data_IF_754364368584
#
_entry.id   IF_754364368584
#
_cell.length_a   1.000
_cell.length_b   1.000
_cell.length_c   1.000
_cell.angle_alpha   90.00
_cell.angle_beta   90.00
_cell.angle_gamma   90.00
#
_symmetry.space_group_name_H-M   'P 1'
#
loop_
_entity.id
_entity.type
_entity.pdbx_description
1 polymer ?
#
# COMPACT_ATOMS: atom_id res chain seq x y z
N UNK A 1 23.42 -11.44 45.28
CA UNK A 1 23.53 -12.85 45.16
C UNK A 1 24.77 -11.66 43.91
N UNK A 2 26.11 -12.43 43.92
CA UNK A 2 26.63 -11.98 42.78
C UNK A 2 26.22 -11.74 41.23
N UNK A 3 26.60 -10.57 40.42
CA UNK A 3 26.11 -10.62 39.40
C UNK A 3 26.24 -11.54 38.41
N UNK A 4 27.91 -12.21 38.76
CA UNK A 4 28.12 -13.59 37.58
C UNK A 4 27.09 -15.00 38.33
N UNK A 5 26.70 -15.29 39.30
CA UNK A 5 26.06 -16.16 39.98
C UNK A 5 24.49 -15.81 38.83
N UNK A 6 23.77 -14.74 38.78
CA UNK A 6 22.12 -14.05 38.65
C UNK A 6 22.36 -14.37 36.84
N UNK A 7 23.31 -14.15 36.10
CA UNK A 7 24.10 -14.37 34.51
C UNK A 7 23.64 -15.60 34.32
N UNK A 8 24.40 -16.34 35.04
CA UNK A 8 24.38 -18.24 35.08
C UNK A 8 23.16 -18.85 35.40
N UNK A 9 22.01 -18.26 36.04
CA UNK A 9 20.94 -18.67 36.82
C UNK A 9 20.42 -18.62 35.55
N UNK A 10 20.10 -16.80 35.08
CA UNK A 10 19.35 -16.69 33.81
C UNK A 10 19.25 -17.83 32.42
N UNK A 11 20.68 -17.97 32.44
CA UNK A 11 21.17 -18.78 31.02
C UNK A 11 20.55 -20.54 31.46
N UNK A 12 19.65 -20.62 32.34
CA UNK A 12 19.70 -22.06 32.47
C UNK A 12 17.80 -22.24 32.73
N UNK A 13 16.97 -21.20 33.04
CA UNK A 13 15.81 -21.30 32.80
C UNK A 13 15.09 -21.30 32.08
N UNK A 14 14.17 -22.11 32.08
CA UNK A 14 12.68 -22.65 31.47
C UNK A 14 11.97 -21.78 30.92
N UNK A 15 10.88 -21.75 30.02
CA UNK A 15 10.23 -20.60 29.52
C UNK A 15 9.26 -20.28 30.84
N UNK A 16 8.71 -21.30 31.28
CA UNK A 16 7.50 -21.12 32.19
C UNK A 16 8.35 -20.15 33.63
N UNK A 17 9.48 -20.56 33.68
CA UNK A 17 10.49 -19.74 34.74
C UNK A 17 10.61 -18.15 34.57
N UNK A 18 10.92 -18.21 32.99
CA UNK A 18 11.31 -16.94 32.24
C UNK A 18 9.96 -16.20 32.48
N UNK A 19 8.78 -16.76 31.92
CA UNK A 19 7.67 -16.00 32.28
C UNK A 19 7.10 -15.16 33.57
N UNK A 20 7.35 -16.38 34.90
CA UNK A 20 6.98 -15.60 35.92
C UNK A 20 8.26 -14.92 37.35
N UNK A 21 9.34 -14.91 36.14
CA UNK A 21 10.35 -13.89 37.21
C UNK A 21 11.13 -12.80 36.23
N UNK A 22 10.89 -12.57 35.19
CA UNK A 22 11.22 -11.40 34.44
C UNK A 22 10.98 -9.91 34.74
N UNK A 23 10.07 -9.74 35.60
CA UNK A 23 9.70 -8.82 35.87
C UNK A 23 10.76 -7.97 36.50
N UNK A 24 10.94 -9.28 37.91
CA UNK A 24 11.90 -8.86 39.23
C UNK A 24 13.91 -8.72 38.27
N UNK A 25 13.82 -9.02 37.55
CA UNK A 25 15.45 -9.65 36.82
C UNK A 25 15.60 -8.59 35.34
N UNK A 26 14.56 -8.28 34.88
CA UNK A 26 14.69 -7.48 33.92
C UNK A 26 15.22 -5.61 34.26
N UNK A 27 15.03 -5.17 35.50
CA UNK A 27 15.78 -4.00 35.91
C UNK A 27 16.91 -4.23 36.02
N UNK A 28 17.41 -5.03 36.98
CA UNK A 28 18.84 -5.63 37.31
C UNK A 28 19.47 -6.00 36.17
N UNK A 29 19.28 -6.21 35.25
CA UNK A 29 20.27 -6.70 33.82
C UNK A 29 20.27 -5.48 33.23
N UNK A 30 19.15 -4.22 33.03
CA UNK A 30 19.00 -3.65 32.45
C UNK A 30 20.58 -2.25 33.29
N UNK A 31 20.08 -2.21 34.43
CA UNK A 31 21.05 -1.46 35.36
C UNK A 31 22.34 -2.03 34.89
N UNK A 32 22.97 -3.13 34.75
CA UNK A 32 24.22 -4.12 34.72
C UNK A 32 24.43 -3.80 33.34
N UNK A 33 23.78 -3.74 32.28
CA UNK A 33 23.68 -3.10 31.18
C UNK A 33 24.37 -1.68 31.10
N UNK A 34 23.61 -0.92 31.62
CA UNK A 34 23.96 0.85 32.01
C UNK A 34 25.22 0.45 32.34
N UNK A 35 25.81 -0.04 33.26
CA UNK A 35 26.88 0.17 34.18
C UNK A 35 28.33 -0.42 33.45
N UNK A 36 28.21 -1.06 32.50
CA UNK A 36 28.84 -2.18 31.72
C UNK A 36 30.24 -1.18 30.59
N UNK A 37 31.51 -0.89 30.89
CA UNK A 37 32.65 -0.35 29.99
C UNK A 37 33.22 -1.75 29.17
N UNK A 38 33.11 -2.46 29.54
CA UNK A 38 33.73 -3.84 28.53
C UNK A 38 32.10 -4.52 27.58
N UNK A 39 32.43 -4.18 26.26
CA UNK A 39 32.10 -4.24 25.09
C UNK A 39 31.63 -5.93 25.07
N UNK A 40 32.66 -7.19 25.77
CA UNK A 40 32.61 -8.49 25.34
C UNK A 40 31.01 -8.65 26.43
N UNK A 41 31.60 -7.93 27.65
CA UNK A 41 30.61 -8.47 28.85
C UNK A 41 28.98 -7.66 28.21
N UNK A 42 28.86 -6.81 27.60
CA UNK A 42 27.61 -6.12 27.30
C UNK A 42 27.28 -6.79 26.47
N UNK A 43 27.72 -7.39 25.14
CA UNK A 43 27.29 -8.32 24.05
C UNK A 43 26.39 -10.23 24.87
N UNK A 44 27.54 -10.38 25.60
CA UNK A 44 26.99 -11.49 26.56
C UNK A 44 25.39 -11.39 27.40
N UNK A 45 25.52 -10.22 28.03
CA UNK A 45 24.37 -9.98 28.68
C UNK A 45 23.52 -9.58 27.48
N UNK A 46 23.04 -8.90 25.88
CA UNK A 46 22.31 -8.47 25.02
C UNK A 46 21.97 -10.04 24.82
N UNK A 47 22.89 -10.98 24.49
CA UNK A 47 22.68 -12.00 23.69
C UNK A 47 21.97 -13.32 24.55
N UNK A 48 22.02 -13.09 25.72
CA UNK A 48 21.38 -13.61 27.08
C UNK A 48 19.84 -12.91 27.04
N UNK A 49 19.33 -11.68 26.89
CA UNK A 49 18.26 -11.09 27.03
C UNK A 49 17.39 -11.45 25.56
N UNK A 50 18.21 -10.96 24.26
CA UNK A 50 17.85 -11.41 23.52
C UNK A 50 17.36 -12.90 23.34
N UNK A 51 17.79 -14.02 23.56
CA UNK A 51 18.01 -15.61 23.56
C UNK A 51 16.70 -16.12 24.54
N UNK A 52 16.82 -15.57 26.31
CA UNK A 52 16.30 -15.60 26.97
C UNK A 52 14.94 -15.03 27.53
N UNK A 53 14.75 -14.06 27.32
CA UNK A 53 13.48 -12.89 28.07
C UNK A 53 12.78 -12.10 26.95
N UNK A 54 13.88 -11.92 25.19
CA UNK A 54 12.62 -11.09 24.68
C UNK A 54 11.14 -11.96 24.14
N UNK A 55 11.58 -13.57 24.31
CA UNK A 55 10.29 -14.35 23.99
C UNK A 55 8.69 -14.08 24.33
N UNK A 56 9.47 -13.49 25.65
CA UNK A 56 7.80 -13.08 26.55
C UNK A 56 7.95 -11.36 27.16
N UNK A 57 8.43 -10.33 26.30
CA UNK A 57 8.43 -9.38 26.84
C UNK A 57 8.42 -8.18 25.91
N UNK A 58 7.13 -7.82 25.80
CA UNK A 58 7.22 -6.39 25.47
C UNK A 58 7.66 -5.39 26.02
N UNK A 59 8.65 -4.94 25.95
CA UNK A 59 9.12 -3.63 26.74
C UNK A 59 9.72 -2.59 25.73
N UNK A 60 9.02 -1.41 25.88
CA UNK A 60 9.95 -0.22 25.17
C UNK A 60 11.04 -0.19 25.80
N UNK A 61 11.30 -0.17 27.60
CA UNK A 61 12.86 0.09 27.89
C UNK A 61 13.68 -1.30 27.20
N UNK A 62 13.83 -1.52 27.01
CA UNK A 62 14.68 -2.76 26.09
C UNK A 62 15.18 -2.24 24.69
N UNK A 63 14.14 -1.60 24.09
CA UNK A 63 14.34 -1.19 22.55
C UNK A 63 15.13 -0.15 22.78
N UNK A 64 15.01 0.63 23.57
CA UNK A 64 16.12 1.80 23.89
C UNK A 64 17.83 1.31 24.06
N UNK A 65 17.34 0.61 25.08
CA UNK A 65 19.13 0.19 25.46
C UNK A 65 19.69 -0.70 24.50
N UNK A 66 19.06 -1.24 23.19
CA UNK A 66 19.72 -2.08 22.39
C UNK A 66 20.18 -1.03 21.03
N UNK A 67 19.06 0.11 20.86
CA UNK A 67 19.21 1.23 20.27
C UNK A 67 20.57 1.76 20.36
N UNK A 68 20.55 2.52 21.58
CA UNK A 68 22.38 2.82 22.22
C UNK A 68 23.14 2.13 22.56
N UNK A 69 23.51 0.91 22.51
CA UNK A 69 24.35 -0.11 22.61
C UNK A 69 24.71 -0.25 21.00
N UNK A 70 23.87 -0.61 20.26
CA UNK A 70 24.75 -0.36 18.85
C UNK A 70 25.13 1.03 17.86
N UNK A 71 24.34 1.85 18.62
CA UNK A 71 25.16 3.11 18.60
C UNK A 71 26.46 3.68 18.76
N UNK A 72 26.77 3.13 20.09
CA UNK A 72 27.99 3.29 20.59
C UNK A 72 28.87 2.28 20.22
N UNK A 73 29.11 1.04 19.74
CA UNK A 73 29.18 0.23 18.89
C UNK A 73 30.29 1.13 17.78
N UNK A 74 29.20 1.31 17.59
CA UNK A 74 29.60 2.17 16.12
C UNK A 74 30.43 3.28 15.68
N UNK A 75 29.75 4.45 16.62
CA UNK A 75 30.37 5.36 17.10
C UNK A 75 32.28 5.25 17.80
N UNK A 76 32.39 4.07 18.49
CA UNK A 76 33.57 3.70 18.80
C UNK A 76 34.60 3.53 17.76
N UNK A 77 33.98 2.68 16.77
CA UNK A 77 34.17 1.89 15.92
C UNK A 77 35.08 3.77 15.02
N UNK A 78 34.29 4.38 14.93
CA UNK A 78 34.12 5.73 14.09
C UNK A 78 35.33 6.73 14.94
N UNK A 79 35.22 6.64 15.70
CA UNK A 79 36.23 7.32 16.67
C UNK A 79 37.79 6.92 17.02
N UNK A 80 37.94 5.43 17.35
CA UNK A 80 38.88 4.85 16.99
C UNK A 80 39.64 4.50 15.72
N UNK A 81 39.43 4.57 14.66
CA UNK A 81 39.77 4.70 13.53
C UNK A 81 39.88 6.37 12.95
N UNK A 82 39.25 7.30 13.19
CA UNK A 82 39.88 8.87 13.38
C UNK A 82 41.50 8.88 14.47
N UNK A 83 41.55 8.18 15.46
CA UNK A 83 43.04 8.08 15.99
C UNK A 83 44.44 7.18 15.60
N UNK A 84 43.93 6.63 14.50
CA UNK A 84 44.55 6.56 13.50
C UNK A 84 46.00 5.90 13.50
N UNK A 85 46.49 5.05 14.65
CA UNK A 85 47.16 4.41 15.03
C UNK A 85 46.60 2.57 14.76
N UNK A 86 48.05 2.04 13.79
CA UNK A 86 47.59 0.55 13.38
C UNK A 86 48.10 -0.33 14.93
N UNK A 87 48.30 -0.08 15.81
CA UNK A 87 47.86 -0.97 17.00
C UNK A 87 46.57 -0.95 17.65
N UNK A 88 45.27 -0.23 17.06
CA UNK A 88 44.09 -0.59 17.13
C UNK A 88 43.55 -1.42 16.34
N UNK A 89 43.67 -2.10 15.29
CA UNK A 89 43.08 -2.35 14.37
C UNK A 89 42.47 -3.92 15.45
N UNK A 90 43.12 -4.76 16.10
CA UNK A 90 42.25 -5.85 16.68
C UNK A 90 41.09 -5.33 17.27
N UNK A 91 41.32 -4.59 18.42
CA UNK A 91 40.64 -3.67 18.72
C UNK A 91 38.77 -3.01 18.08
N UNK A 92 39.23 -2.66 16.21
CA UNK A 92 38.20 -2.17 15.98
C UNK A 92 37.96 -3.37 15.02
N UNK A 93 38.74 -4.54 14.94
CA UNK A 93 37.88 -5.68 14.26
C UNK A 93 37.01 -6.37 15.53
N UNK A 94 37.06 -6.19 16.96
CA UNK A 94 36.64 -6.89 17.43
C UNK A 94 35.13 -5.94 18.16
N UNK A 95 35.55 -4.50 17.70
CA UNK A 95 34.13 -3.95 17.70
C UNK A 95 32.92 -3.96 16.77
N UNK A 96 33.29 -4.19 15.06
CA UNK A 96 32.97 -4.73 14.55
C UNK A 96 32.22 -6.09 14.31
N UNK A 97 32.84 -7.47 15.72
CA UNK A 97 32.48 -8.46 15.45
C UNK A 97 31.12 -8.51 16.53
N UNK A 98 31.31 -7.14 17.20
CA UNK A 98 30.41 -7.13 18.13
C UNK A 98 28.81 -6.31 17.93
N UNK A 99 29.74 -5.58 17.17
CA UNK A 99 28.38 -5.00 16.67
C UNK A 99 27.46 -6.32 15.33
N UNK A 100 27.78 -6.90 14.69
CA UNK A 100 28.00 -8.15 13.90
C UNK A 100 26.90 -9.46 14.59
N UNK A 101 27.49 -9.53 16.12
CA UNK A 101 26.95 -10.49 17.21
C UNK A 101 25.43 -9.95 17.29
N UNK A 102 25.38 -8.63 17.68
CA UNK A 102 23.90 -7.70 17.85
C UNK A 102 23.33 -8.10 16.90
N UNK A 103 23.52 -7.52 16.14
CA UNK A 103 22.85 -7.58 14.51
C UNK A 103 21.99 -9.03 14.78
N UNK A 104 23.00 -10.05 14.40
CA UNK A 104 21.86 -11.27 14.95
C UNK A 104 21.11 -11.75 16.04
N UNK A 105 21.47 -11.16 16.90
CA UNK A 105 20.73 -11.41 18.16
C UNK A 105 19.15 -11.12 17.91
N UNK A 106 19.31 -9.48 17.32
CA UNK A 106 18.04 -9.19 17.09
C UNK A 106 17.39 -9.57 15.96
N UNK A 107 17.80 -10.45 14.84
CA UNK A 107 17.42 -10.77 14.26
C UNK A 107 16.73 -11.91 14.58
N UNK A 108 17.32 -13.04 15.50
CA UNK A 108 16.94 -13.87 16.48
C UNK A 108 15.69 -13.50 16.81
N UNK A 109 15.34 -12.10 17.68
CA UNK A 109 14.41 -12.35 18.23
C UNK A 109 13.26 -12.00 16.61
N UNK A 110 13.36 -11.23 15.80
CA UNK A 110 12.67 -10.93 15.00
C UNK A 110 12.26 -12.23 14.82
N UNK A 111 12.62 -13.25 13.97
CA UNK A 111 12.55 -14.70 13.75
C UNK A 111 11.43 -15.29 14.98
N UNK A 112 11.52 -15.08 16.05
CA UNK A 112 11.18 -15.78 17.06
C UNK A 112 9.62 -14.64 17.04
N UNK A 113 9.32 -13.56 16.98
CA UNK A 113 8.18 -13.04 17.17
C UNK A 113 7.59 -13.40 15.76
N UNK A 114 8.19 -13.67 14.92
CA UNK A 114 7.59 -13.99 13.30
C UNK A 114 6.85 -15.33 13.33
N UNK A 115 7.36 -16.34 14.58
CA UNK A 115 6.73 -17.61 13.96
C UNK A 115 6.46 -18.55 13.10
N UNK A 116 5.40 -19.21 13.65
CA UNK A 116 4.60 -19.89 12.51
C UNK A 116 2.64 -19.12 12.21
N UNK A 117 2.41 -18.06 13.05
CA UNK A 117 1.54 -17.62 13.27
C UNK A 117 1.43 -16.00 13.44
N UNK A 118 0.28 -15.61 13.00
CA UNK A 118 -0.18 -14.09 12.89
C UNK A 118 0.36 -13.41 14.13
N UNK A 119 0.55 -12.25 13.72
CA UNK A 119 1.66 -11.56 14.75
C UNK A 119 1.02 -9.78 15.31
N UNK A 120 -0.14 -9.94 16.46
CA UNK A 120 -0.62 -8.63 16.97
C UNK A 120 0.43 -7.44 17.05
N UNK A 121 0.07 -6.26 16.46
CA UNK A 121 0.17 -4.64 16.35
C UNK A 121 1.01 -4.68 16.95
N UNK A 122 1.09 -4.33 18.23
CA UNK A 122 1.20 -4.04 19.33
C UNK A 122 2.73 -4.57 19.21
N UNK A 123 2.72 -5.65 19.32
CA UNK A 123 4.32 -6.56 19.07
C UNK A 123 5.38 -5.87 18.00
N UNK A 124 4.59 -5.73 17.36
CA UNK A 124 5.23 -5.60 15.92
C UNK A 124 5.90 -3.82 15.76
N UNK A 125 4.74 -3.28 16.32
CA UNK A 125 5.36 -1.46 16.48
C UNK A 125 6.44 -1.15 17.26
N UNK A 126 6.29 -2.05 17.73
CA UNK A 126 7.72 -2.04 19.33
C UNK A 126 8.47 -2.58 18.86
N UNK A 127 8.84 -3.42 17.99
CA UNK A 127 10.16 -3.97 17.50
C UNK A 127 10.93 -3.08 16.35
N UNK A 128 10.03 -2.76 15.37
CA UNK A 128 9.87 -1.98 14.14
C UNK A 128 10.95 -0.95 14.39
N UNK A 129 10.45 -0.09 15.42
CA UNK A 129 11.67 1.09 15.78
C UNK A 129 13.32 0.90 15.90
N UNK A 130 13.64 -0.17 16.39
CA UNK A 130 14.56 -0.73 16.65
C UNK A 130 15.61 -1.27 15.52
N UNK A 131 14.85 -2.91 15.44
CA UNK A 131 15.35 -2.70 13.83
C UNK A 131 15.47 -1.75 12.61
N UNK A 132 14.61 -1.17 12.63
CA UNK A 132 14.97 -0.04 11.10
C UNK A 132 16.14 1.26 11.63
N UNK A 133 16.26 1.23 13.34
CA UNK A 133 17.53 2.06 13.58
C UNK A 133 18.85 1.71 13.14
N UNK A 134 18.72 0.13 13.23
CA UNK A 134 20.06 -0.63 13.36
C UNK A 134 20.17 -0.73 12.04
N UNK A 135 19.24 -1.07 10.94
CA UNK A 135 18.78 -1.26 9.55
C UNK A 135 20.00 -0.11 8.97
N UNK A 136 19.25 1.32 9.55
CA UNK A 136 20.05 2.51 8.69
C UNK A 136 21.13 2.70 9.42
N UNK A 137 21.60 2.62 10.42
CA UNK A 137 22.83 3.23 11.21
C UNK A 137 24.06 1.84 10.38
N UNK A 138 23.70 0.84 10.49
CA UNK A 138 24.34 -0.08 9.43
C UNK A 138 24.56 -0.04 8.13
N UNK A 139 23.44 0.15 7.73
CA UNK A 139 23.96 0.67 5.87
C UNK A 139 24.62 1.67 5.55
N UNK A 140 24.57 2.55 6.49
CA UNK A 140 25.08 4.14 6.49
C UNK A 140 26.45 3.84 6.73
N UNK A 141 26.83 3.10 7.89
CA UNK A 141 28.25 2.41 7.64
C UNK A 141 29.13 1.66 7.09
N UNK A 142 28.44 1.19 6.12
CA UNK A 142 28.96 -0.15 5.08
C UNK A 142 29.15 1.02 3.82
N UNK A 143 28.36 1.95 3.64
CA UNK A 143 28.45 2.65 2.26
C UNK A 143 29.42 3.84 2.37
N UNK A 144 29.46 4.51 3.91
CA UNK A 144 30.65 5.33 4.26
C UNK A 144 31.96 5.41 4.74
N UNK A 145 32.13 3.55 4.77
CA UNK A 145 33.20 2.32 4.94
C UNK A 145 34.56 3.09 4.23
N UNK A 146 34.27 3.50 2.78
CA UNK A 146 35.77 3.89 2.31
C UNK A 146 36.33 5.23 2.70
N UNK A 147 35.44 5.91 3.47
CA UNK A 147 35.77 7.41 3.57
C UNK A 147 36.08 7.32 5.52
N UNK A 148 35.69 6.37 5.88
CA UNK A 148 35.45 6.21 7.61
C UNK A 148 37.37 5.50 7.56
N UNK A 149 37.33 3.92 6.86
CA UNK A 149 38.70 2.99 7.40
C UNK A 149 39.85 3.75 6.38
N UNK A 150 39.47 4.34 4.89
CA UNK A 150 40.56 4.88 4.01
C UNK A 150 41.39 3.28 4.09
N UNK A 151 42.91 3.45 4.37
CA UNK A 151 43.75 2.93 3.81
C UNK A 151 43.72 1.01 4.63
N UNK A 152 43.14 1.28 5.45
CA UNK A 152 42.80 0.53 6.49
C UNK A 152 41.37 -0.64 6.16
N UNK A 153 41.01 -0.25 5.28
CA UNK A 153 39.49 -0.20 4.87
C UNK A 153 39.97 -2.09 4.35
N UNK A 154 40.83 -2.30 3.38
CA UNK A 154 41.07 -4.04 2.98
C UNK A 154 41.33 -4.96 4.05
N UNK A 155 42.31 -4.46 5.38
CA UNK A 155 42.17 -5.49 6.52
C UNK A 155 41.17 -5.46 7.18
N UNK A 156 39.95 -4.49 7.13
CA UNK A 156 38.73 -4.91 7.74
C UNK A 156 37.29 -4.93 7.29
N UNK A 157 37.75 -5.54 5.72
CA UNK A 157 36.88 -5.73 4.78
C UNK A 157 36.05 -7.13 5.29
N UNK A 158 36.26 -8.07 6.14
CA UNK A 158 35.61 -9.30 6.43
C UNK A 158 34.62 -8.78 7.44
N UNK A 159 35.41 -7.90 8.95
CA UNK A 159 34.50 -7.57 9.37
C UNK A 159 32.96 -6.68 9.16
N UNK A 160 33.18 -6.08 7.48
CA UNK A 160 32.23 -5.09 7.41
C UNK A 160 31.75 -6.10 6.79
N UNK A 161 32.00 -7.20 5.76
CA UNK A 161 30.62 -7.97 4.82
C UNK A 161 30.29 -8.60 6.00
N UNK A 162 30.79 -9.27 7.40
CA UNK A 162 29.97 -9.77 8.12
C UNK A 162 28.57 -8.51 8.48
N UNK A 163 29.36 -7.50 9.17
CA UNK A 163 28.13 -6.46 9.10
C UNK A 163 26.78 -6.46 8.27
N UNK A 164 27.04 -6.11 7.01
CA UNK A 164 26.25 -5.92 5.80
C UNK A 164 25.80 -7.25 5.60
N UNK A 165 26.08 -8.49 5.25
CA UNK A 165 25.18 -9.58 5.03
C UNK A 165 24.03 -9.97 6.80
N UNK A 166 24.57 -10.09 8.25
CA UNK A 166 23.75 -10.04 8.97
C UNK A 166 22.64 -8.91 8.73
N UNK A 167 23.00 -7.46 8.67
CA UNK A 167 22.37 -6.18 8.41
C UNK A 167 21.21 -6.94 7.60
N UNK A 168 21.49 -7.20 5.90
CA UNK A 168 20.79 -7.84 4.74
C UNK A 168 19.77 -9.14 5.59
N UNK A 169 20.28 -9.96 6.44
CA UNK A 169 19.68 -11.00 7.26
C UNK A 169 18.90 -10.69 7.86
N UNK A 170 19.10 -9.37 8.89
CA UNK A 170 17.70 -8.84 9.79
C UNK A 170 16.42 -8.38 8.85
N UNK A 171 17.33 -7.88 7.80
CA UNK A 171 16.31 -7.18 6.92
C UNK A 171 15.41 -7.96 6.15
N UNK A 172 16.02 -8.78 5.66
CA UNK A 172 14.82 -9.81 5.04
C UNK A 172 13.53 -10.91 6.22
N UNK A 173 14.53 -10.90 7.24
CA UNK A 173 13.38 -11.57 8.51
C UNK A 173 12.72 -10.72 9.20
N UNK A 174 12.75 -9.38 8.97
CA UNK A 174 12.23 -8.20 9.32
C UNK A 174 10.96 -8.02 8.44
N UNK A 175 11.42 -8.18 6.74
CA UNK A 175 10.05 -8.11 6.14
C UNK A 175 9.10 -9.18 6.16
N UNK A 176 9.59 -10.32 5.82
CA UNK A 176 8.85 -11.91 6.58
C UNK A 176 8.23 -11.44 7.75
N UNK A 177 8.26 -10.65 8.56
CA UNK A 177 7.43 -9.91 9.62
C UNK A 177 6.27 -9.73 9.60
N UNK A 178 6.76 -8.55 8.64
CA UNK A 178 5.75 -7.81 8.12
C UNK A 178 4.30 -8.59 7.02
N UNK A 179 4.75 -9.44 6.14
CA UNK A 179 3.98 -10.62 5.77
C UNK A 179 2.85 -10.98 6.63
N UNK A 180 3.26 -10.51 7.90
CA UNK A 180 1.87 -12.05 8.89
C UNK A 180 1.58 -10.50 9.83
N UNK A 181 1.73 -9.64 10.12
CA UNK A 181 1.19 -8.54 10.86
C UNK A 181 -0.25 -9.10 10.89
N UNK A 182 -1.47 -8.98 11.83
CA UNK A 182 -2.66 -8.75 11.61
C UNK A 182 -3.25 -7.75 12.52
N UNK A 183 -4.30 -6.96 12.16
CA UNK A 183 -4.96 -6.26 13.12
C UNK A 183 -5.95 -7.23 13.80
N UNK A 184 -5.39 -7.49 15.45
CA UNK A 184 -6.25 -8.14 16.10
C UNK A 184 -6.99 -7.15 16.66
N UNK A 185 -8.01 -7.19 17.02
CA UNK A 185 -9.42 -7.24 17.64
C UNK A 185 -9.17 -6.10 19.20
N UNK A 186 -8.18 -6.18 19.44
CA UNK A 186 -7.73 -5.22 20.52
C UNK A 186 -6.62 -4.21 20.40
N UNK A 187 -6.36 -3.34 19.18
CA UNK A 187 -5.55 -2.63 18.49
C UNK A 187 -6.38 -1.06 18.73
N UNK A 188 -5.58 -0.57 19.62
CA UNK A 188 -6.42 0.80 19.31
C UNK A 188 -5.83 1.49 18.44
N UNK A 189 -6.55 2.75 18.17
CA UNK A 189 -7.01 3.22 17.11
C UNK A 189 -6.32 4.59 17.18
N UNK A 190 -4.78 4.35 18.29
CA UNK A 190 -3.34 5.37 18.21
C UNK A 190 -2.64 4.38 17.55
N UNK A 191 -2.60 3.11 17.63
CA UNK A 191 -1.90 2.59 17.06
C UNK A 191 -1.96 2.22 14.92
N UNK A 192 -3.19 1.98 15.46
CA UNK A 192 -3.90 1.99 13.55
C UNK A 192 -3.31 3.73 12.99
N UNK A 193 -3.13 4.24 13.45
CA UNK A 193 -3.26 6.36 12.89
C UNK A 193 -1.73 6.40 13.39
N UNK A 194 -1.05 5.48 14.30
CA UNK A 194 0.79 5.54 13.73
C UNK A 194 1.06 4.44 12.36
N UNK A 195 0.35 3.44 12.50
CA UNK A 195 0.78 2.31 11.25
C UNK A 195 0.44 2.99 9.78
N UNK A 196 -0.85 3.39 9.46
CA UNK A 196 -1.41 4.07 8.55
C UNK A 196 -1.67 5.84 8.57
N UNK A 197 -1.31 6.55 9.07
CA UNK A 197 -1.10 7.99 8.82
C UNK A 197 0.51 8.15 8.91
N UNK A 198 0.45 8.62 7.46
CA UNK A 198 1.74 8.99 6.32
C UNK A 198 2.62 10.23 7.37
N UNK A 199 2.65 10.64 8.28
CA UNK A 199 2.97 11.87 8.79
C UNK A 199 4.33 11.29 9.34
N UNK A 200 4.84 10.47 10.08
CA UNK A 200 5.57 10.04 10.88
C UNK A 200 6.33 9.18 9.82
N UNK A 201 5.97 8.37 8.63
CA UNK A 201 6.49 7.85 7.60
C UNK A 201 8.06 8.47 6.57
N UNK A 202 7.31 10.13 6.58
CA UNK A 202 8.35 10.62 5.81
C UNK A 202 9.72 10.65 6.62
N UNK A 203 9.90 11.05 8.20
CA UNK A 203 11.03 11.18 8.18
C UNK A 203 12.06 9.98 9.32
N UNK A 204 10.87 9.01 9.59
CA UNK A 204 10.79 7.87 9.83
C UNK A 204 11.22 6.37 8.82
N UNK A 205 10.46 6.49 8.07
CA UNK A 205 10.61 5.31 7.03
C UNK A 205 11.03 5.71 5.81
N UNK A 206 11.13 6.99 5.33
CA UNK A 206 11.18 7.85 4.06
C UNK A 206 12.40 6.68 3.55
N UNK A 207 13.74 6.43 4.00
CA UNK A 207 14.79 5.59 3.89
C UNK A 207 14.50 4.42 3.02
N UNK A 208 13.57 3.88 4.08
CA UNK A 208 13.11 2.20 4.29
C UNK A 208 12.66 2.15 3.14
N UNK A 209 10.94 3.03 2.78
CA UNK A 209 10.35 3.14 1.59
C UNK A 209 11.09 2.95 0.70
N UNK A 210 12.29 4.09 0.37
CA UNK A 210 13.29 3.79 -1.00
C UNK A 210 13.75 2.47 -1.20
N UNK A 211 13.96 1.42 0.29
CA UNK A 211 14.61 0.28 0.20
C UNK A 211 13.84 -0.95 -0.18
N UNK A 212 12.58 -0.80 0.27
CA UNK A 212 11.42 -1.58 -0.05
C UNK A 212 10.80 -1.18 -1.74
N UNK A 213 11.04 0.17 -1.72
CA UNK A 213 10.52 0.73 -3.02
C UNK A 213 10.84 -0.79 -3.72
N UNK A 214 12.17 -1.00 -3.96
CA UNK A 214 12.98 -1.64 -5.33
C UNK A 214 12.14 -3.32 -5.29
N UNK A 215 11.85 -3.88 -4.36
CA UNK A 215 11.29 -4.93 -4.01
C UNK A 215 9.80 -4.84 -4.06
N UNK A 216 9.17 -3.75 -3.91
CA UNK A 216 7.01 -3.22 -4.02
C UNK A 216 7.49 -3.01 -5.73
N UNK A 217 8.32 -2.37 -6.61
CA UNK A 217 8.01 -2.39 -7.66
C UNK A 217 8.36 -3.82 -8.32
N UNK A 218 9.27 -4.63 -8.04
CA UNK A 218 9.90 -5.97 -8.90
C UNK A 218 8.42 -6.45 -8.52
N UNK A 219 7.71 -6.70 -7.52
CA UNK A 219 6.42 -7.46 -7.36
C UNK A 219 5.47 -6.77 -8.25
N UNK A 220 5.31 -5.51 -7.83
CA UNK A 220 4.19 -4.97 -9.44
C UNK A 220 4.68 -5.20 -10.27
N UNK A 221 5.90 -5.14 -10.78
CA UNK A 221 6.02 -5.14 -12.14
C UNK A 221 5.57 -6.59 -12.33
N UNK A 222 5.96 -7.62 -12.02
CA UNK A 222 6.12 -8.99 -11.80
C UNK A 222 4.23 -9.41 -11.81
N UNK A 223 3.54 -8.89 -11.18
CA UNK A 223 2.08 -9.06 -10.78
C UNK A 223 1.60 -8.81 -12.06
N UNK A 224 1.76 -7.11 -12.71
CA UNK A 224 1.67 -6.11 -13.98
C UNK A 224 1.89 -7.54 -15.04
N UNK A 225 3.41 -7.89 -15.19
CA UNK A 225 3.28 -8.92 -16.11
C UNK A 225 2.40 -10.03 -16.47
N UNK A 226 2.47 -10.73 -14.75
CA UNK A 226 1.40 -11.77 -15.10
C UNK A 226 -0.20 -11.21 -15.22
N UNK A 227 -0.45 -10.52 -15.17
CA UNK A 227 -1.85 -9.43 -15.54
C UNK A 227 -1.78 -9.94 -16.83
N UNK A 228 -1.09 -9.03 -17.72
CA UNK A 228 -0.54 -8.91 -19.25
C UNK A 228 -1.02 -10.04 -19.67
N UNK A 229 0.06 -11.22 -19.10
CA UNK A 229 -0.27 -12.94 -20.00
C UNK A 229 -1.11 -13.32 -19.55
N UNK A 230 -2.18 -13.11 -18.89
CA UNK A 230 -3.52 -13.46 -18.19
C UNK A 230 -4.59 -12.75 -19.26
N UNK A 231 -4.40 -11.88 -19.44
CA UNK A 231 -5.15 -10.88 -20.70
C UNK A 231 -5.29 -11.59 -21.75
N UNK A 232 -3.55 -11.59 -22.25
CA UNK A 232 -3.17 -12.21 -23.37
C UNK A 232 -3.86 -13.59 -23.63
N UNK A 233 -3.82 -14.45 -22.63
CA UNK A 233 -4.17 -15.86 -22.98
C UNK A 233 -5.46 -15.64 -22.67
N UNK A 234 -6.35 -15.35 -21.90
CA UNK A 234 -8.23 -15.18 -22.45
C UNK A 234 -7.91 -14.56 -24.15
N UNK A 235 -7.56 -13.61 -24.48
CA UNK A 235 -7.51 -13.00 -26.03
C UNK A 235 -7.91 -13.86 -26.98
N UNK A 236 -7.05 -15.15 -26.51
CA UNK A 236 -6.92 -16.49 -27.65
C UNK A 236 -8.14 -17.12 -26.85
N UNK A 237 -8.80 -17.54 -26.15
CA UNK A 237 -10.42 -18.28 -26.17
C UNK A 237 -11.24 -17.67 -26.96
N UNK A 238 -11.54 -18.56 -27.13
CA UNK A 238 -12.83 -19.16 -28.16
C UNK A 238 -14.13 -19.54 -27.32
N UNK A 239 -15.09 -19.05 -27.08
CA UNK A 239 -16.10 -19.99 -26.56
C UNK A 239 -17.22 -19.78 -27.73
N UNK A 240 -17.42 -21.22 -28.46
CA UNK A 240 -18.19 -21.46 -29.33
C UNK A 240 -19.49 -22.79 -28.62
N UNK A 241 -19.87 -22.63 -29.84
CA UNK A 241 -21.11 -23.55 -30.14
C UNK A 241 -20.70 -24.94 -28.75
N UNK A 242 -19.74 -25.60 -28.88
CA UNK A 242 -19.49 -26.80 -27.85
C UNK A 242 -18.71 -26.16 -26.97
N UNK A 243 -18.62 -25.07 -26.45
CA UNK A 243 -18.29 -24.80 -24.92
C UNK A 243 -19.54 -25.40 -24.29
N UNK A 244 -18.80 -25.48 -22.76
CA UNK A 244 -19.36 -26.40 -21.67
C UNK A 244 -20.16 -25.29 -20.88
N UNK A 245 -20.95 -25.41 -20.07
CA UNK A 245 -21.66 -24.34 -19.16
C UNK A 245 -20.24 -24.14 -18.14
N UNK A 246 -19.89 -24.98 -17.61
CA UNK A 246 -18.80 -24.77 -16.85
C UNK A 246 -17.22 -23.89 -17.35
N UNK A 247 -17.25 -24.22 -18.44
CA UNK A 247 -16.30 -23.17 -19.57
C UNK A 247 -16.50 -21.54 -19.71
N UNK A 248 -17.87 -21.64 -19.78
CA UNK A 248 -18.64 -20.39 -20.04
C UNK A 248 -18.75 -19.52 -18.15
N UNK A 249 -18.76 -20.60 -17.23
CA UNK A 249 -18.97 -19.89 -16.00
C UNK A 249 -17.03 -19.42 -15.63
N UNK A 250 -16.67 -20.31 -15.84
CA UNK A 250 -14.99 -19.86 -15.70
C UNK A 250 -14.40 -18.43 -16.24
N UNK A 251 -15.17 -18.71 -17.68
CA UNK A 251 -14.35 -17.06 -18.10
C UNK A 251 -15.50 -15.99 -17.39
N UNK A 252 -16.61 -16.23 -17.15
CA UNK A 252 -17.10 -15.19 -16.71
C UNK A 252 -16.47 -14.71 -15.48
N UNK A 253 -16.31 -15.81 -14.38
CA UNK A 253 -15.46 -15.78 -12.81
C UNK A 253 -13.95 -14.97 -13.62
N UNK A 254 -13.69 -15.17 -14.08
CA UNK A 254 -12.15 -14.63 -15.38
C UNK A 254 -12.18 -13.20 -15.58
N UNK A 255 -12.99 -12.89 -15.64
CA UNK A 255 -13.53 -11.48 -15.98
C UNK A 255 -13.74 -10.70 -15.11
N UNK A 256 -14.74 -10.82 -13.91
CA UNK A 256 -15.29 -10.28 -13.00
C UNK A 256 -13.89 -10.12 -11.84
N UNK A 257 -12.96 -11.51 -11.89
CA UNK A 257 -11.90 -10.98 -11.40
C UNK A 257 -10.53 -10.16 -11.70
N UNK A 258 -11.17 -10.06 -13.18
CA UNK A 258 -9.93 -9.16 -13.45
C UNK A 258 -10.85 -7.64 -13.10
N UNK A 259 -11.95 -7.72 -13.62
CA UNK A 259 -12.81 -6.08 -12.90
C UNK A 259 -12.30 -6.01 -11.36
N UNK A 260 -12.85 -6.45 -10.43
CA UNK A 260 -12.19 -7.06 -9.30
C UNK A 260 -10.56 -6.07 -8.94
N UNK A 261 -9.68 -7.07 -9.66
CA UNK A 261 -8.39 -6.23 -9.95
C UNK A 261 -8.59 -4.90 -10.35
N UNK A 262 -8.79 -4.72 -11.14
CA UNK A 262 -9.21 -2.75 -11.69
C UNK A 262 -9.56 -2.20 -10.54
N UNK A 263 -10.21 -2.72 -9.60
CA UNK A 263 -11.19 -1.77 -8.84
C UNK A 263 -9.54 -1.09 -8.00
N UNK A 264 -8.73 -2.27 -7.34
CA UNK A 264 -7.64 -2.27 -6.65
C UNK A 264 -6.59 -1.33 -7.05
N UNK A 265 -6.27 -1.51 -8.60
CA UNK A 265 -5.56 -0.62 -8.69
C UNK A 265 -5.62 0.64 -9.84
N UNK A 266 -7.02 1.06 -9.54
CA UNK A 266 -7.76 2.15 -9.64
C UNK A 266 -7.15 3.66 -8.77
N UNK A 267 -6.83 3.06 -7.80
CA UNK A 267 -6.14 4.28 -6.94
C UNK A 267 -4.46 4.06 -6.90
N UNK A 268 -3.81 3.40 -7.52
CA UNK A 268 -2.44 3.01 -7.67
C UNK A 268 -1.92 3.51 -9.31
N UNK A 269 -2.15 2.90 -10.18
CA UNK A 269 -1.98 3.34 -11.66
C UNK A 269 -3.19 3.17 -12.48
N UNK A 270 -3.80 4.75 -12.68
CA UNK A 270 -4.76 5.07 -13.86
C UNK A 270 -4.01 4.31 -15.08
N UNK A 271 -2.80 3.43 -15.91
CA UNK A 271 -2.56 3.28 -17.20
C UNK A 271 -2.96 1.78 -16.77
N UNK A 272 -2.57 0.95 -15.76
CA UNK A 272 -2.97 -0.19 -15.60
C UNK A 272 -4.38 -0.40 -15.80
N UNK A 273 -5.18 0.84 -14.90
CA UNK A 273 -6.39 0.52 -15.12
C UNK A 273 -7.18 0.72 -16.15
N UNK A 274 -7.33 1.21 -17.01
CA UNK A 274 -7.47 1.76 -18.31
C UNK A 274 -7.36 0.56 -18.99
N UNK A 275 -6.32 -0.22 -18.98
CA UNK A 275 -5.25 -1.42 -19.99
C UNK A 275 -6.68 -2.65 -19.34
N UNK A 276 -6.74 -2.68 -17.96
CA UNK A 276 -7.36 -3.68 -17.83
C UNK A 276 -9.26 -3.30 -18.06
N UNK A 277 -10.02 -2.15 -18.06
CA UNK A 277 -10.95 -1.63 -18.23
C UNK A 277 -11.14 -2.10 -19.51
N UNK A 278 -10.16 -1.77 -20.87
CA UNK A 278 -10.07 -1.87 -22.15
C UNK A 278 -10.50 -3.80 -22.35
N UNK A 279 -9.31 -4.22 -21.58
CA UNK A 279 -9.67 -5.76 -21.52
C UNK A 279 -10.81 -6.37 -21.53
N UNK A 280 -11.25 -6.00 -20.27
CA UNK A 280 -12.68 -6.93 -19.61
C UNK A 280 -13.78 -6.18 -20.21
N UNK A 281 -13.76 -4.95 -21.29
CA UNK A 281 -14.88 -4.80 -22.10
C UNK A 281 -14.84 -5.53 -23.22
N UNK A 282 -13.50 -5.51 -24.16
CA UNK A 282 -12.86 -5.87 -25.20
C UNK A 282 -13.23 -7.20 -25.18
N UNK A 283 -13.37 -8.25 -24.35
CA UNK A 283 -13.81 -9.82 -23.92
C UNK A 283 -14.78 -10.22 -23.45
N UNK A 284 -15.92 -9.30 -22.98
CA UNK A 284 -17.19 -9.26 -22.59
C UNK A 284 -18.02 -9.02 -23.96
N UNK A 285 -17.64 -8.01 -24.77
CA UNK A 285 -18.07 -7.57 -26.49
C UNK A 285 -17.57 -8.82 -27.44
N UNK A 286 -16.62 -9.47 -27.27
CA UNK A 286 -16.38 -10.43 -27.95
C UNK A 286 -17.20 -11.69 -28.35
N UNK A 287 -17.60 -12.04 -27.16
CA UNK A 287 -18.25 -12.89 -26.44
C UNK A 287 -19.65 -13.25 -26.15
N UNK A 288 -20.22 -11.78 -26.24
CA UNK A 288 -21.19 -11.20 -25.95
C UNK A 288 -22.33 -12.48 -25.63
N UNK A 289 -22.59 -13.19 -27.32
CA UNK A 289 -23.95 -14.09 -27.13
C UNK A 289 -23.58 -15.23 -26.52
N UNK A 290 -22.02 -15.96 -25.85
CA UNK A 290 -22.22 -16.92 -25.15
C UNK A 290 -22.43 -16.26 -23.22
N UNK A 291 -21.65 -14.85 -23.38
CA UNK A 291 -21.54 -14.65 -21.97
C UNK A 291 -22.94 -14.14 -21.36
N UNK A 292 -24.10 -13.75 -22.76
CA UNK A 292 -25.71 -12.97 -22.41
C UNK A 292 -26.04 -14.18 -21.52
N UNK A 293 -27.01 -13.21 -20.48
CA UNK A 293 -27.36 -13.80 -19.26
C UNK A 293 -26.66 -14.79 -17.85
N UNK A 294 -25.31 -14.78 -18.60
CA UNK A 294 -24.08 -15.39 -17.71
C UNK A 294 -23.51 -14.36 -16.81
N UNK A 295 -22.90 -13.43 -17.36
CA UNK A 295 -22.07 -12.82 -17.04
C UNK A 295 -22.89 -11.18 -16.55
N UNK A 296 -22.56 -11.49 -14.88
CA UNK A 296 -23.27 -10.01 -14.01
C UNK A 296 -22.50 -8.55 -14.74
N UNK A 297 -23.07 -8.46 -15.55
CA UNK A 297 -22.75 -7.20 -16.14
C UNK A 297 -23.34 -5.46 -15.46
N UNK A 298 -24.19 -6.23 -14.11
CA UNK A 298 -24.26 -5.06 -13.04
C UNK A 298 -23.08 -4.71 -12.35
N UNK A 299 -22.61 -6.02 -12.04
CA UNK A 299 -21.17 -5.52 -11.47
C UNK A 299 -20.44 -4.72 -11.96
N UNK A 300 -20.20 -5.01 -13.21
CA UNK A 300 -19.02 -4.25 -14.18
C UNK A 300 -19.85 -2.45 -14.18
N UNK A 301 -20.86 -2.39 -14.69
CA UNK A 301 -21.49 -1.46 -15.06
C UNK A 301 -22.27 -0.38 -13.78
N UNK A 302 -22.30 -0.90 -12.58
CA UNK A 302 -22.57 -0.13 -11.77
C UNK A 302 -20.89 0.10 -11.35
N UNK A 303 -19.71 -0.57 -10.90
CA UNK A 303 -18.40 0.07 -10.80
C UNK A 303 -18.19 1.31 -11.48
N UNK A 304 -18.07 1.41 -12.81
CA UNK A 304 -17.58 2.10 -14.11
C UNK A 304 -18.88 3.18 -13.69
N UNK A 305 -19.96 3.48 -13.30
CA UNK A 305 -20.89 4.54 -13.16
C UNK A 305 -19.85 5.38 -11.99
N UNK A 306 -20.10 4.49 -10.77
CA UNK A 306 -19.47 4.73 -9.59
C UNK A 306 -17.76 5.74 -9.99
N UNK A 307 -16.90 5.36 -10.42
CA UNK A 307 -15.57 5.62 -11.05
C UNK A 307 -16.00 6.78 -11.54
N UNK A 308 -16.78 6.64 -12.72
CA UNK A 308 -16.84 7.79 -13.82
C UNK A 308 -17.69 9.04 -12.79
N UNK A 309 -18.58 8.59 -12.30
CA UNK A 309 -18.84 10.17 -11.36
C UNK A 309 -17.85 10.45 -10.24
N UNK A 310 -17.38 9.92 -9.63
CA UNK A 310 -16.39 10.55 -8.43
C UNK A 310 -14.89 10.96 -9.30
N UNK A 311 -14.41 10.73 -10.88
CA UNK A 311 -13.87 11.28 -11.22
C UNK A 311 -14.22 12.58 -11.98
N UNK A 312 -15.29 12.34 -12.20
CA UNK A 312 -16.64 13.71 -12.95
C UNK A 312 -16.66 14.92 -11.57
N UNK A 313 -16.58 14.53 -10.55
CA UNK A 313 -16.84 15.40 -9.63
C UNK A 313 -15.46 16.11 -9.01
N UNK A 314 -14.56 15.25 -9.33
CA UNK A 314 -13.40 15.71 -9.26
C UNK A 314 -12.57 16.52 -10.22
N UNK A 315 -13.15 16.45 -11.23
CA UNK A 315 -12.38 17.25 -12.17
C UNK A 315 -12.82 18.80 -11.95
N UNK A 316 -13.86 19.02 -11.40
CA UNK A 316 -14.16 20.01 -11.02
C UNK A 316 -13.26 20.80 -9.94
N UNK A 317 -12.86 19.95 -9.03
CA UNK A 317 -11.67 20.42 -8.02
C UNK A 317 -10.60 20.33 -8.94
N UNK A 318 -9.93 20.65 -9.79
CA UNK A 318 -8.89 20.48 -10.56
C UNK A 318 -9.17 21.54 -11.57
N UNK A 319 -10.03 21.99 -11.67
CA UNK A 319 -10.83 23.44 -12.95
C UNK A 319 -10.00 24.73 -11.94
N UNK A 320 -9.37 25.77 -12.23
CA UNK A 320 -9.93 26.70 -11.42
C UNK A 320 -11.35 27.31 -11.06
N UNK A 321 -11.14 27.84 -9.81
CA UNK A 321 -12.94 28.13 -9.45
C UNK A 321 -12.60 30.01 -9.13
N UNK A 322 -13.91 30.06 -9.12
CA UNK A 322 -13.80 31.87 -8.63
C UNK A 322 -15.20 32.03 -8.19
N UNK A 323 -15.25 32.60 -7.42
CA UNK A 323 -16.14 33.22 -6.68
C UNK A 323 -17.41 33.32 -7.48
N UNK A 324 -18.06 34.56 -6.69
CA UNK A 324 -19.49 34.84 -7.85
C UNK A 324 -19.41 36.24 -7.71
N UNK A 325 -18.21 36.78 -7.37
CA UNK A 325 -17.82 38.34 -7.52
C UNK A 325 -16.71 38.23 -8.89
N UNK A 326 -15.80 37.23 -8.90
CA UNK A 326 -14.92 36.80 -9.98
C UNK A 326 -13.25 36.81 -9.04
N UNK A 327 -13.49 36.88 -8.11
CA UNK A 327 -12.42 36.72 -7.12
C UNK A 327 -11.74 35.08 -7.07
N UNK A 328 -10.52 34.65 -7.52
CA UNK A 328 -9.90 33.55 -7.41
C UNK A 328 -9.64 32.57 -5.95
N UNK A 329 -10.49 31.99 -6.34
CA UNK A 329 -10.73 30.77 -5.09
C UNK A 329 -9.41 29.99 -4.94
N UNK A 330 -9.29 29.45 -6.12
CA UNK A 330 -8.56 28.04 -6.45
C UNK A 330 -7.61 28.30 -7.71
N UNK A 331 -6.61 28.08 -7.94
CA UNK A 331 -5.76 28.49 -9.33
C UNK A 331 -5.72 26.44 -9.88
N UNK A 332 -6.21 25.91 -9.53
CA UNK A 332 -7.04 24.90 -10.11
C UNK A 332 -5.77 23.94 -10.36
N UNK A 333 -5.42 22.51 -11.36
CA UNK A 333 -4.43 22.23 -11.87
C UNK A 333 -4.58 21.74 -13.39
N UNK A 334 -4.40 22.22 -14.58
CA UNK A 334 -4.34 22.13 -15.62
C UNK A 334 -4.37 20.82 -16.57
N UNK A 335 -2.81 20.39 -15.61
CA UNK A 335 -2.10 18.90 -16.51
C UNK A 335 -2.77 18.02 -15.90
N UNK A 336 -3.14 17.97 -13.91
CA UNK A 336 -4.27 16.99 -13.89
C UNK A 336 -5.27 17.23 -14.15
N UNK A 337 -5.88 18.24 -14.79
CA UNK A 337 -7.50 18.48 -15.33
C UNK A 337 -7.60 17.34 -16.68
N UNK A 338 -6.27 17.99 -17.34
CA UNK A 338 -6.40 17.41 -18.82
C UNK A 338 -6.28 15.98 -19.10
N UNK A 339 -5.49 15.43 -18.29
CA UNK A 339 -5.22 13.56 -17.89
C UNK A 339 -7.07 13.14 -17.73
N UNK A 340 -6.99 13.64 -15.98
CA UNK A 340 -8.58 12.96 -15.21
C UNK A 340 -9.77 13.12 -16.65
N UNK A 341 -9.80 14.18 -17.52
CA UNK A 341 -11.27 14.64 -18.34
C UNK A 341 -10.79 13.62 -19.51
N UNK A 342 -9.57 12.99 -19.88
CA UNK A 342 -9.36 11.93 -20.90
C UNK A 342 -9.89 10.66 -20.45
N UNK A 343 -9.05 10.26 -18.97
CA UNK A 343 -9.58 9.06 -18.46
C UNK A 343 -11.03 8.61 -18.31
N UNK A 344 -11.78 9.87 -18.09
CA UNK A 344 -12.84 10.03 -17.32
C UNK A 344 -14.00 9.66 -19.03
N UNK A 345 -13.72 10.39 -19.99
CA UNK A 345 -13.90 10.11 -21.33
C UNK A 345 -13.82 8.81 -21.75
N UNK A 346 -12.43 8.25 -21.36
CA UNK A 346 -12.10 6.87 -21.57
C UNK A 346 -13.26 5.26 -20.90
N UNK A 347 -13.62 5.83 -19.76
CA UNK A 347 -14.19 5.19 -18.89
C UNK A 347 -15.81 5.07 -19.38
N UNK A 348 -16.39 6.42 -19.48
CA UNK A 348 -17.63 6.79 -20.53
C UNK A 348 -18.05 6.10 -22.06
N UNK A 349 -16.85 5.89 -22.49
CA UNK A 349 -17.24 5.04 -23.69
C UNK A 349 -16.98 3.61 -23.78
N UNK A 350 -16.22 3.43 -22.55
CA UNK A 350 -16.60 1.62 -21.76
C UNK A 350 -17.84 1.42 -21.71
N UNK A 351 -18.13 2.03 -20.68
CA UNK A 351 -19.66 2.02 -20.59
C UNK A 351 -20.36 2.11 -21.70
N UNK A 352 -20.79 3.02 -22.09
CA UNK A 352 -21.72 3.16 -23.58
C UNK A 352 -21.37 2.10 -24.17
N UNK A 353 -20.02 1.07 -24.51
CA UNK A 353 -20.04 0.41 -25.18
C UNK A 353 -20.78 -1.23 -24.63
N UNK A 354 -20.46 -0.78 -23.03
CA UNK A 354 -21.38 -2.48 -22.13
C UNK A 354 -22.53 -2.02 -22.29
N UNK A 355 -23.38 -1.05 -22.33
CA UNK A 355 -24.56 -0.64 -22.41
C UNK A 355 -25.11 -1.41 -23.52
N UNK A 356 -24.54 -0.66 -24.78
CA UNK A 356 -24.72 -1.32 -26.18
C UNK A 356 -25.20 -2.80 -25.68
N UNK A 357 -23.66 -3.20 -25.60
CA UNK A 357 -23.55 -4.79 -26.00
C UNK A 357 -24.09 -5.45 -25.53
N UNK A 358 -24.88 -5.40 -24.18
CA UNK A 358 -25.67 -5.50 -23.20
C UNK A 358 -27.05 -5.38 -23.02
N UNK A 359 -27.34 -4.35 -24.09
CA UNK A 359 -29.04 -4.10 -23.72
C UNK A 359 -30.17 -5.14 -23.90
N UNK A 360 -31.04 -5.07 -23.14
CA UNK A 360 -31.79 -5.71 -22.64
C UNK A 360 -31.10 -7.22 -21.79
N UNK A 361 -30.22 -6.61 -21.17
CA UNK A 361 -29.04 -8.20 -19.91
C UNK A 361 -28.59 -7.23 -18.81
N UNK A 362 -29.11 -5.53 -18.88
CA UNK A 362 -28.24 -5.05 -18.10
C UNK A 362 -28.79 -5.00 -16.52
N UNK A 363 -29.81 -5.44 -16.38
CA UNK A 363 -30.72 -5.57 -14.74
C UNK A 363 -30.81 -4.45 -14.01
N UNK A 364 -30.40 -4.88 -12.84
CA UNK A 364 -30.61 -3.79 -12.01
C UNK A 364 -29.76 -2.34 -11.59
N UNK A 365 -28.85 -2.33 -12.57
CA UNK A 365 -27.58 -1.19 -13.22
C UNK A 365 -28.33 -0.37 -13.94
N UNK A 366 -29.35 -0.72 -14.28
CA UNK A 366 -30.35 1.01 -15.28
C UNK A 366 -30.54 1.98 -13.95
N UNK A 367 -30.65 1.63 -12.58
CA UNK A 367 -30.64 2.64 -11.81
C UNK A 367 -29.72 3.86 -11.58
N UNK A 368 -28.90 2.89 -11.45
CA UNK A 368 -27.26 3.32 -11.68
C UNK A 368 -26.63 4.07 -12.65
N UNK A 369 -26.79 3.95 -13.73
CA UNK A 369 -26.92 4.16 -15.19
C UNK A 369 -28.05 5.57 -15.10
N UNK A 370 -29.18 5.72 -14.87
CA UNK A 370 -30.17 6.93 -14.61
C UNK A 370 -29.55 8.18 -13.14
N UNK A 371 -29.02 7.33 -12.49
CA UNK A 371 -28.51 8.36 -11.54
C UNK A 371 -27.23 9.23 -12.01
N UNK A 372 -26.52 8.29 -13.15
CA UNK A 372 -25.57 8.58 -13.21
C UNK A 372 -25.80 9.95 -14.89
N UNK A 373 -26.43 9.81 -15.32
CA UNK A 373 -27.22 10.88 -16.40
C UNK A 373 -27.82 11.80 -15.71
N UNK A 374 -28.32 12.07 -14.52
CA UNK A 374 -28.59 13.06 -13.75
C UNK A 374 -27.83 13.94 -12.78
N UNK A 375 -26.58 12.98 -12.55
CA UNK A 375 -25.95 13.82 -11.76
C UNK A 375 -24.37 14.27 -12.78
N UNK A 376 -24.59 13.90 -14.36
CA UNK A 376 -23.89 14.63 -15.32
C UNK A 376 -24.55 15.92 -15.60
N UNK A 377 -25.94 16.02 -15.98
CA UNK A 377 -26.39 17.07 -16.44
C UNK A 377 -27.02 17.84 -14.99
N UNK A 378 -26.96 17.51 -14.06
CA UNK A 378 -27.14 17.97 -12.85
C UNK A 378 -25.87 19.45 -12.67
N UNK A 379 -24.37 19.07 -13.20
CA UNK A 379 -23.79 19.94 -12.90
C UNK A 379 -23.04 20.83 -14.11
N UNK A 380 -23.85 20.53 -15.22
CA UNK A 380 -23.38 20.87 -16.63
C UNK A 380 -24.62 21.83 -16.62
N UNK A 381 -24.25 23.15 -17.64
CA UNK A 381 -25.08 24.43 -18.48
C UNK A 381 -26.07 22.94 -19.43
N UNK A 382 -27.14 23.60 -19.05
CA UNK A 382 -27.63 24.72 -19.06
C UNK A 382 -27.97 24.77 -16.96
N UNK A 383 -28.30 23.73 -16.78
CA UNK A 383 -28.11 23.84 -14.52
C UNK A 383 -27.89 25.00 -14.32
N UNK A 384 -28.72 25.37 -12.93
CA UNK A 384 -28.49 26.26 -12.29
C UNK A 384 -27.69 25.70 -11.44
N UNK A 385 -27.61 24.60 -10.73
CA UNK A 385 -26.53 24.08 -9.97
C UNK A 385 -24.91 23.65 -10.33
N UNK A 386 -25.13 24.21 -11.69
CA UNK A 386 -23.27 23.92 -12.74
C UNK A 386 -22.52 24.97 -12.04
N UNK A 387 -21.49 24.14 -11.44
CA UNK A 387 -20.29 25.28 -10.82
C UNK A 387 -19.52 25.78 -12.01
N UNK A 388 -19.51 26.94 -11.27
CA UNK A 388 -18.69 28.59 -12.02
C UNK A 388 -17.24 28.09 -12.54
N UNK A 389 -17.21 27.72 -13.57
CA UNK A 389 -15.93 27.17 -14.36
C UNK A 389 -15.35 27.84 -15.32
N UNK A 390 -14.31 28.10 -16.04
CA UNK A 390 -14.19 28.57 -16.91
C UNK A 390 -14.41 27.49 -18.37
N UNK A 391 -14.54 28.88 -19.39
CA UNK A 391 -15.72 27.81 -20.33
C UNK A 391 -14.78 26.62 -21.73
N UNK A 392 -13.36 27.32 -21.31
CA UNK A 392 -12.85 25.97 -22.02
C UNK A 392 -12.55 24.86 -20.99
N UNK A 393 -12.81 24.14 -19.70
CA UNK A 393 -13.16 23.86 -18.90
C UNK A 393 -14.30 22.74 -19.10
N UNK A 394 -15.00 23.26 -19.28
CA UNK A 394 -16.38 23.16 -19.58
C UNK A 394 -16.35 22.72 -20.97
N UNK A 395 -16.21 23.05 -21.91
CA UNK A 395 -15.78 22.45 -23.29
C UNK A 395 -15.86 21.25 -23.31
N UNK A 396 -14.71 21.13 -22.71
CA UNK A 396 -13.73 19.87 -22.79
C UNK A 396 -14.13 18.66 -21.89
N UNK A 397 -15.03 19.26 -20.60
CA UNK A 397 -15.73 18.09 -19.89
C UNK A 397 -16.85 17.37 -20.74
N UNK A 398 -17.40 18.68 -21.46
CA UNK A 398 -18.51 18.43 -22.70
C UNK A 398 -18.32 17.09 -23.44
N UNK A 399 -17.46 17.52 -24.24
CA UNK A 399 -16.53 16.79 -25.26
C UNK A 399 -16.10 15.40 -24.70
N UNK A 400 -15.68 15.71 -23.97
CA UNK A 400 -14.97 14.29 -23.22
C UNK A 400 -16.55 12.95 -22.75
N UNK A 401 -16.67 13.57 -21.84
CA UNK A 401 -17.89 12.77 -20.96
C UNK A 401 -19.45 12.80 -20.82
N UNK A 402 -19.52 14.26 -21.06
CA UNK A 402 -21.37 14.09 -21.63
C UNK A 402 -21.50 14.18 -23.05
N UNK A 403 -21.19 14.33 -24.29
CA UNK A 403 -21.46 13.77 -25.11
C UNK A 403 -21.46 12.63 -25.58
N UNK A 404 -21.32 11.86 -24.40
CA UNK A 404 -21.50 10.33 -24.57
C UNK A 404 -22.91 9.68 -23.85
N UNK A 405 -23.48 10.83 -23.65
CA UNK A 405 -24.60 10.40 -22.80
C UNK A 405 -26.05 10.02 -24.01
N UNK A 406 -25.88 11.05 -24.67
CA UNK A 406 -26.85 11.13 -26.08
C UNK A 406 -26.99 9.37 -26.55
N UNK A 407 -25.75 8.61 -27.15
CA UNK A 407 -25.85 7.93 -27.34
C UNK A 407 -26.03 6.61 -26.41
N UNK A 408 -25.63 6.66 -25.09
CA UNK A 408 -26.14 5.68 -23.97
C UNK A 408 -27.36 6.08 -23.60
N UNK A 409 -28.20 7.25 -23.88
CA UNK A 409 -29.91 7.01 -23.71
C UNK A 409 -30.39 6.37 -24.37
N UNK A 410 -29.99 6.37 -26.19
CA UNK A 410 -30.42 6.08 -27.42
C UNK A 410 -31.17 4.33 -26.88
N UNK A 411 -29.63 3.60 -26.46
CA UNK A 411 -29.88 2.37 -25.94
C UNK A 411 -31.20 2.11 -24.58
N UNK A 412 -30.80 2.78 -23.90
CA UNK A 412 -31.47 3.16 -22.15
C UNK A 412 -33.36 3.50 -23.02
N UNK A 413 -34.08 4.07 -23.92
CA UNK A 413 -34.91 4.05 -24.15
C UNK A 413 -35.86 2.65 -24.53
N UNK A 414 -35.34 2.05 -24.36
CA UNK A 414 -35.88 0.74 -25.02
C UNK A 414 -36.03 -0.22 -23.55
N UNK A 415 -35.59 0.03 -22.55
CA UNK A 415 -35.39 -0.35 -21.31
C UNK A 415 -37.07 0.13 -19.84
N UNK A 416 -37.57 -0.52 -19.54
CA UNK A 416 -39.06 -0.74 -19.15
C UNK A 416 -38.43 0.06 -17.94
N UNK A 417 -37.31 -0.50 -16.86
CA UNK A 417 -36.73 0.05 -15.29
C UNK A 417 -36.52 1.59 -15.83
N UNK A 418 -35.74 1.89 -16.87
CA UNK A 418 -35.17 3.12 -17.50
C UNK A 418 -36.59 3.90 -16.81
N UNK A 419 -37.08 3.90 -17.78
CA UNK A 419 -38.17 4.40 -18.29
C UNK A 419 -39.42 4.75 -17.07
N UNK A 420 -39.60 3.81 -16.40
CA UNK A 420 -40.10 3.77 -14.79
C UNK A 420 -39.18 4.42 -14.14
N UNK A 421 -37.37 5.03 -13.85
CA UNK A 421 -37.17 5.96 -13.22
C UNK A 421 -37.55 7.25 -14.11
N UNK A 422 -37.23 7.18 -15.45
CA UNK A 422 -38.15 8.46 -15.65
C UNK A 422 -39.59 9.33 -15.48
N UNK A 423 -40.04 8.11 -14.83
CA UNK A 423 -41.47 8.57 -14.65
C UNK A 423 -41.74 8.93 -13.48
N UNK A 424 -40.93 8.35 -12.18
CA UNK A 424 -40.72 8.49 -11.05
C UNK A 424 -40.90 9.71 -10.47
N UNK A 425 -41.91 10.10 -9.60
CA UNK A 425 -42.32 11.84 -9.10
C UNK A 425 -41.84 11.94 -7.91
N UNK A 426 -41.24 11.08 -7.16
CA UNK A 426 -41.62 11.08 -5.53
C UNK A 426 -40.01 11.18 -5.28
N UNK A 427 -40.15 12.29 -4.26
CA UNK A 427 -38.83 13.43 -3.60
C UNK A 427 -37.72 14.14 -4.10
N UNK A 428 -38.68 14.87 -4.96
CA UNK A 428 -37.83 16.15 -5.69
C UNK A 428 -36.93 16.96 -5.14
N UNK A 429 -35.75 17.24 -5.14
CA UNK A 429 -34.74 18.04 -4.98
C UNK A 429 -35.24 18.85 -6.09
N UNK A 430 -35.14 20.43 -5.85
CA UNK A 430 -35.74 21.51 -6.73
C UNK A 430 -34.12 21.34 -8.15
N UNK A 431 -32.77 21.20 -7.03
CA UNK A 431 -31.55 21.14 -7.90
C UNK A 431 -31.75 20.60 -8.73
N UNK A 432 -32.57 19.19 -8.71
CA UNK A 432 -32.49 17.66 -10.23
C UNK A 432 -33.72 18.10 -11.34
N UNK A 433 -34.53 19.22 -10.97
CA UNK A 433 -35.90 19.09 -12.00
C UNK A 433 -35.13 19.36 -13.13
N UNK A 434 -33.92 20.47 -14.16
CA UNK A 434 -33.65 20.65 -14.93
C UNK A 434 -33.24 19.14 -15.58
N UNK A 435 -32.16 18.56 -14.93
CA UNK A 435 -31.50 17.45 -15.35
C UNK A 435 -32.82 16.47 -15.66
N UNK A 436 -33.30 16.08 -15.14
CA UNK A 436 -34.38 15.36 -15.18
C UNK A 436 -35.23 15.53 -16.66
N UNK A 437 -35.80 17.18 -16.33
CA UNK A 437 -37.11 17.41 -17.35
C UNK A 437 -35.96 17.38 -19.05
N UNK A 438 -34.45 17.45 -18.91
CA UNK A 438 -33.99 17.28 -20.23
C UNK A 438 -33.80 15.83 -20.66
N UNK A 439 -33.42 14.90 -19.71
CA UNK A 439 -33.45 13.61 -20.10
C UNK A 439 -34.47 12.85 -20.32
N UNK A 440 -35.99 13.68 -19.97
CA UNK A 440 -37.11 13.57 -20.51
C UNK A 440 -37.69 14.19 -22.00
N UNK A 441 -36.74 14.97 -22.31
CA UNK A 441 -37.28 15.99 -23.83
C UNK A 441 -36.09 14.95 -24.70
N UNK A 442 -35.13 14.26 -24.54
CA UNK A 442 -34.63 13.18 -25.29
C UNK A 442 -35.58 11.81 -25.71
#
# INVERSE_FOLDING_TARGET
MSQSSMLDEVGTWRETECQARWQEVLPELLNSFSAVEDGLKEIGLLKLLCQSLVPHIPSTDLEKQVEESFHRLLGNVVSLVKNNSRDILEEIAQQLEMASTLIDSIEQCVKCVCGDSEVEISSFLSLSKVVLSILKESYQHCKTSSSVYGDLLGMLSEGLSAIFKKTHSLQMSFISLLDKVVLGSTSSDEDIEHFCAGKTSSSVYGDLLGMLSEGLSAIFKKTHSLQMSFISLLDKVVLGSTSSDEDIEHFCAALLNLHELCAIVNTLDVKITITTWKAVSKLACQHKDSLRNRLDVSVLVTSLCLEVLTLFRHLFQLAPQTDKEGNKISCGDPKAFSKSVKVAGFQMKVLVTLVKEFEGYLGNCVRELYQLLQELHRHMPPSLSAPSIPKQYTEDIERQVTIATEPMLTHLLGNREFIECLMDTEGFDKEMCLSKCLLQMV
#
